data_IF_058217951967
#
_entry.id   IF_058217951967
#
_cell.length_a   1.000
_cell.length_b   1.000
_cell.length_c   1.000
_cell.angle_alpha   90.00
_cell.angle_beta   90.00
_cell.angle_gamma   90.00
#
_symmetry.space_group_name_H-M   'P 1'
#
loop_
_entity.id
_entity.type
_entity.pdbx_description
1 polymer ?
#
# COMPACT_ATOMS: atom_id res chain seq x y z
N UNK A 1 10.29 -57.74 -18.06
CA UNK A 1 8.87 -57.20 -18.66
C UNK A 1 7.15 -57.65 -18.17
N UNK A 2 6.43 -56.57 -19.04
CA UNK A 2 4.90 -56.11 -18.51
C UNK A 2 5.40 -55.08 -17.32
N UNK A 3 4.79 -53.95 -17.74
CA UNK A 3 3.87 -53.57 -18.34
C UNK A 3 2.97 -51.93 -18.26
N UNK A 4 3.06 -51.31 -18.81
CA UNK A 4 2.52 -50.10 -19.42
C UNK A 4 1.25 -49.82 -19.53
N UNK A 5 0.05 -49.47 -18.79
CA UNK A 5 -1.32 -49.04 -19.08
C UNK A 5 -1.71 -47.80 -18.80
N UNK A 6 -1.32 -46.86 -19.77
CA UNK A 6 -2.29 -45.59 -20.04
C UNK A 6 -4.06 -45.31 -19.52
N UNK A 7 -4.30 -44.33 -18.96
CA UNK A 7 -5.61 -44.32 -19.05
C UNK A 7 -5.99 -42.37 -18.75
N UNK A 8 -5.99 -42.22 -19.96
CA UNK A 8 -6.11 -40.96 -20.45
C UNK A 8 -7.80 -40.17 -20.39
N UNK A 9 -8.47 -39.26 -19.64
CA UNK A 9 -9.74 -38.80 -19.45
C UNK A 9 -9.95 -37.49 -19.81
N UNK A 10 -10.47 -37.32 -21.15
CA UNK A 10 -10.60 -36.03 -21.82
C UNK A 10 -12.77 -36.21 -21.85
N UNK A 11 -13.24 -35.86 -21.78
CA UNK A 11 -14.50 -34.66 -22.69
C UNK A 11 -15.27 -34.23 -22.02
N UNK A 12 -15.67 -33.00 -21.88
CA UNK A 12 -16.57 -32.30 -22.79
C UNK A 12 -17.61 -32.47 -22.11
N UNK A 13 -18.61 -30.87 -21.75
CA UNK A 13 -19.70 -30.84 -21.78
C UNK A 13 -20.58 -29.77 -22.11
N UNK A 14 -21.08 -29.29 -23.11
CA UNK A 14 -21.36 -28.47 -23.73
C UNK A 14 -22.61 -27.52 -23.47
N UNK A 15 -22.34 -26.60 -23.74
CA UNK A 15 -23.41 -25.18 -24.01
C UNK A 15 -25.43 -25.85 -23.42
N UNK A 16 -25.67 -24.53 -23.15
CA UNK A 16 -27.10 -24.45 -23.65
C UNK A 16 -27.39 -22.71 -23.47
N UNK A 17 -28.16 -22.58 -24.40
CA UNK A 17 -28.55 -21.15 -25.11
C UNK A 17 -29.90 -20.82 -24.91
N UNK A 18 -30.07 -19.37 -24.47
CA UNK A 18 -31.54 -18.57 -24.91
C UNK A 18 -32.16 -18.44 -23.71
N UNK A 19 -32.49 -16.73 -24.52
CA UNK A 19 -33.82 -15.73 -23.93
C UNK A 19 -33.70 -15.02 -22.94
N UNK A 20 -34.10 -13.62 -22.90
CA UNK A 20 -34.75 -12.85 -24.15
C UNK A 20 -34.43 -11.43 -23.88
N UNK A 21 -34.72 -10.53 -25.13
CA UNK A 21 -34.94 -8.74 -24.98
C UNK A 21 -36.11 -9.08 -25.41
N UNK A 22 -36.81 -7.89 -24.52
CA UNK A 22 -38.03 -7.07 -24.62
C UNK A 22 -37.93 -6.13 -24.36
N UNK A 23 -38.22 -4.91 -25.97
CA UNK A 23 -37.92 -3.42 -25.86
C UNK A 23 -39.16 -3.20 -25.55
N UNK A 24 -39.21 -1.81 -24.98
CA UNK A 24 -40.95 -1.15 -24.94
C UNK A 24 -41.03 0.17 -24.58
N UNK A 25 -40.73 0.74 -25.91
CA UNK A 25 -41.38 2.13 -26.63
C UNK A 25 -42.31 2.77 -25.82
N UNK A 26 -42.78 3.58 -24.55
CA UNK A 26 -44.11 4.17 -25.31
C UNK A 26 -43.92 5.55 -24.96
N UNK A 27 -44.56 6.29 -25.57
CA UNK A 27 -44.09 8.00 -26.67
C UNK A 27 -45.90 8.35 -26.24
N UNK A 28 -46.51 9.51 -26.36
CA UNK A 28 -47.53 9.94 -26.27
C UNK A 28 -47.94 10.65 -24.66
N UNK A 29 -48.52 11.52 -24.09
CA UNK A 29 -48.71 12.89 -24.95
C UNK A 29 -49.08 13.80 -23.96
N UNK A 30 -49.18 15.29 -24.43
CA UNK A 30 -49.60 16.10 -24.01
C UNK A 30 -51.21 16.39 -23.49
N UNK A 31 -51.91 16.68 -22.40
CA UNK A 31 -53.10 17.83 -22.71
C UNK A 31 -53.26 18.46 -20.84
N UNK A 32 -53.74 20.19 -21.35
CA UNK A 32 -53.55 20.77 -20.35
C UNK A 32 -55.17 20.85 -19.33
N UNK A 33 -55.03 21.32 -18.41
CA UNK A 33 -56.34 22.55 -18.00
C UNK A 33 -55.61 22.39 -16.80
N UNK A 34 -56.41 24.00 -15.74
CA UNK A 34 -56.29 24.50 -14.14
C UNK A 34 -57.72 24.26 -13.83
N UNK A 35 -57.57 24.05 -13.03
CA UNK A 35 -57.88 24.75 -11.78
C UNK A 35 -57.84 24.37 -9.84
N UNK A 36 -58.38 25.52 -8.77
CA UNK A 36 -57.90 25.67 -8.02
C UNK A 36 -58.61 24.74 -6.97
N UNK A 37 -58.88 24.13 -6.18
CA UNK A 37 -59.31 24.51 -4.58
C UNK A 37 -58.25 24.37 -3.45
N UNK A 38 -58.56 25.03 -2.43
CA UNK A 38 -58.15 24.77 -0.65
C UNK A 38 -58.89 23.18 -0.17
N UNK A 39 -57.53 22.74 0.78
CA UNK A 39 -58.51 22.26 2.09
C UNK A 39 -57.49 20.42 2.45
N UNK A 40 -56.64 21.07 3.15
CA UNK A 40 -56.33 19.99 4.09
C UNK A 40 -56.83 18.24 3.85
N UNK A 41 -55.57 17.28 4.28
CA UNK A 41 -55.89 16.21 4.62
C UNK A 41 -54.27 15.25 4.58
N UNK A 42 -53.86 15.39 6.06
CA UNK A 42 -53.01 14.59 6.65
C UNK A 42 -52.79 12.87 6.06
N UNK A 43 -52.10 12.19 5.04
CA UNK A 43 -51.62 11.10 4.97
C UNK A 43 -50.44 11.00 4.33
N UNK A 44 -49.62 10.94 5.69
CA UNK A 44 -48.01 10.31 5.55
C UNK A 44 -48.50 9.27 5.23
N UNK A 45 -47.26 9.04 3.65
CA UNK A 45 -46.91 7.99 2.42
C UNK A 45 -45.58 8.30 1.93
N UNK A 46 -44.61 7.41 2.38
CA UNK A 46 -43.39 7.05 1.88
C UNK A 46 -42.99 7.77 0.70
N UNK A 47 -41.53 8.05 1.05
CA UNK A 47 -40.26 8.52 0.48
C UNK A 47 -39.84 7.91 -0.69
N UNK A 48 -40.45 8.68 -1.90
CA UNK A 48 -40.08 8.08 -2.95
C UNK A 48 -38.32 7.35 -2.65
N UNK A 49 -37.75 6.35 -3.08
CA UNK A 49 -36.48 6.05 -3.53
C UNK A 49 -35.22 7.09 -4.18
N UNK A 50 -34.95 8.00 -3.71
CA UNK A 50 -33.79 9.07 -4.98
C UNK A 50 -33.07 7.71 -5.45
N UNK A 51 -33.00 8.26 -6.81
CA UNK A 51 -31.47 8.09 -7.40
C UNK A 51 -30.82 7.26 -6.54
N UNK A 52 -29.70 6.60 -6.86
CA UNK A 52 -28.77 5.22 -6.32
C UNK A 52 -27.91 6.69 -6.34
N UNK A 53 -27.76 7.34 -5.02
CA UNK A 53 -26.70 8.14 -4.72
C UNK A 53 -25.40 7.51 -5.16
N UNK A 54 -24.48 7.36 -5.39
CA UNK A 54 -23.41 6.63 -5.95
C UNK A 54 -22.70 6.97 -4.95
N UNK A 55 -22.37 6.23 -3.68
CA UNK A 55 -21.82 6.08 -2.91
C UNK A 55 -20.27 6.77 -3.44
N UNK A 56 -19.78 8.19 -3.01
CA UNK A 56 -19.01 8.49 -3.21
C UNK A 56 -17.43 7.80 -2.39
N UNK A 57 -16.86 7.08 -2.58
CA UNK A 57 -15.69 6.58 -2.13
C UNK A 57 -15.24 7.46 -1.40
N UNK A 58 -15.18 7.42 -0.07
CA UNK A 58 -15.07 8.57 0.50
C UNK A 58 -13.36 8.73 0.28
N UNK A 59 -12.50 9.36 -0.81
CA UNK A 59 -11.30 10.02 -0.82
C UNK A 59 -10.18 10.12 0.44
N UNK A 60 -10.79 10.13 1.72
CA UNK A 60 -10.53 10.48 2.88
C UNK A 60 -9.73 9.71 3.55
N UNK A 61 -8.25 10.65 4.15
CA UNK A 61 -7.46 9.90 4.73
C UNK A 61 -8.13 9.52 5.97
N UNK A 62 -8.37 8.58 6.80
CA UNK A 62 -8.85 8.47 8.18
C UNK A 62 -8.09 8.38 9.14
N UNK A 63 -7.92 9.03 10.22
CA UNK A 63 -7.13 8.82 11.31
C UNK A 63 -7.68 8.01 12.67
N UNK A 64 -6.31 6.50 12.46
CA UNK A 64 -6.70 5.30 13.28
C UNK A 64 -5.83 5.42 14.80
N UNK A 65 -4.90 6.44 14.66
CA UNK A 65 -3.96 6.23 16.53
C UNK A 65 -3.55 7.90 15.87
N UNK A 66 -3.35 8.62 16.80
CA UNK A 66 -2.54 10.12 17.32
C UNK A 66 -2.17 9.92 18.62
N UNK A 67 -0.79 10.91 19.03
CA UNK A 67 -0.70 10.78 20.21
C UNK A 67 0.64 11.56 20.31
N UNK A 68 1.14 11.88 21.46
CA UNK A 68 2.52 12.66 21.41
C UNK A 68 3.38 11.61 22.41
N UNK A 69 3.03 10.57 22.89
CA UNK A 69 3.83 9.62 23.39
C UNK A 69 3.69 8.38 22.46
N UNK A 70 4.84 7.86 22.17
CA UNK A 70 4.61 6.30 21.69
C UNK A 70 6.71 5.50 21.66
N UNK A 71 6.57 4.02 22.04
CA UNK A 71 7.87 3.86 22.14
C UNK A 71 8.81 3.81 21.46
N UNK A 72 8.46 4.03 19.84
CA UNK A 72 9.60 4.29 18.41
C UNK A 72 10.35 5.73 19.25
N UNK A 73 11.36 5.61 18.82
CA UNK A 73 12.50 6.26 19.66
C UNK A 73 13.16 7.25 18.27
N UNK A 74 12.81 6.49 17.28
CA UNK A 74 13.34 7.13 16.22
C UNK A 74 12.54 7.35 15.06
N UNK A 75 13.21 8.24 13.97
CA UNK A 75 11.86 8.70 12.77
C UNK A 75 11.80 7.71 12.03
N UNK A 76 10.28 7.26 11.68
CA UNK A 76 10.31 5.73 11.04
C UNK A 76 8.81 6.20 10.31
N UNK A 77 8.46 5.70 9.67
CA UNK A 77 7.34 5.25 8.37
C UNK A 77 7.30 3.98 8.20
N UNK A 78 5.54 3.20 8.71
CA UNK A 78 5.51 1.98 8.16
C UNK A 78 4.40 2.29 7.08
N UNK A 79 4.48 1.43 6.11
CA UNK A 79 3.27 1.00 5.27
C UNK A 79 2.45 -0.10 5.20
N UNK A 80 1.54 -0.86 5.99
CA UNK A 80 1.48 -2.05 6.20
C UNK A 80 -0.20 -2.32 5.04
N UNK A 81 0.01 -3.30 4.15
CA UNK A 81 -1.03 -3.81 3.31
C UNK A 81 -1.35 -5.25 3.84
N UNK A 82 -0.90 -5.28 4.44
CA UNK A 82 -2.08 -6.84 5.17
C UNK A 82 -1.66 -6.91 6.70
N UNK A 83 -2.43 -8.06 7.31
CA UNK A 83 -2.96 -8.34 8.32
C UNK A 83 -1.74 -8.25 9.34
N UNK A 84 -0.56 -9.39 8.73
CA UNK A 84 0.66 -9.62 9.36
C UNK A 84 1.99 -8.23 10.07
N UNK A 85 1.60 -7.55 9.12
CA UNK A 85 2.51 -6.49 8.74
C UNK A 85 1.57 -5.56 9.48
N UNK A 86 0.45 -5.08 10.05
CA UNK A 86 -0.52 -4.60 10.52
C UNK A 86 -0.29 -5.10 12.27
N UNK A 87 -0.15 -6.50 12.03
CA UNK A 87 -0.15 -6.98 13.66
C UNK A 87 1.36 -6.51 14.34
N UNK A 88 2.08 -6.69 13.14
CA UNK A 88 3.69 -6.20 13.89
C UNK A 88 3.96 -4.48 14.24
N UNK A 89 2.74 -3.76 13.50
CA UNK A 89 2.88 -2.50 13.36
C UNK A 89 2.06 -1.89 15.22
N UNK A 90 0.93 -2.77 15.28
CA UNK A 90 0.18 -2.98 16.64
C UNK A 90 1.02 -2.60 17.76
N UNK A 91 1.87 -3.96 17.41
CA UNK A 91 3.10 -4.13 19.17
C UNK A 91 3.59 -2.72 18.93
N UNK A 92 3.25 -1.69 18.36
CA UNK A 92 4.06 -0.17 18.48
C UNK A 92 2.97 0.70 19.14
N UNK A 93 1.83 0.29 19.03
CA UNK A 93 0.78 1.29 19.54
C UNK A 93 -0.44 0.03 19.50
N UNK A 94 -0.87 -0.52 20.91
CA UNK A 94 -1.71 -1.12 21.84
C UNK A 94 -3.14 -0.99 21.47
N UNK A 95 -2.95 0.23 21.24
CA UNK A 95 -4.53 0.95 21.17
C UNK A 95 -4.75 1.35 19.16
N UNK A 96 -4.14 1.15 18.43
CA UNK A 96 -5.05 0.79 17.27
C UNK A 96 -6.03 -0.41 17.38
N UNK A 97 -6.78 -0.13 16.35
CA UNK A 97 -7.84 -0.78 15.88
C UNK A 97 -7.63 -2.09 15.50
N UNK A 98 -8.33 -3.53 15.54
CA UNK A 98 -8.25 -4.11 15.23
C UNK A 98 -8.83 -4.24 13.78
N UNK A 99 -7.85 -4.63 12.62
CA UNK A 99 -8.23 -4.75 11.66
C UNK A 99 -8.47 -6.02 10.62
N UNK A 100 -9.10 -6.75 10.21
CA UNK A 100 -9.39 -8.17 9.38
C UNK A 100 -8.54 -8.05 7.72
N UNK A 101 -8.39 -9.29 7.25
CA UNK A 101 -7.95 -8.97 6.11
C UNK A 101 -8.83 -8.75 5.02
N UNK A 102 -10.15 -8.65 5.49
CA UNK A 102 -11.14 -7.67 4.24
C UNK A 102 -10.59 -6.18 3.97
N UNK A 103 -10.48 -5.47 5.45
CA UNK A 103 -9.83 -4.05 5.30
C UNK A 103 -9.05 -3.57 4.01
N UNK A 104 -7.73 -4.95 3.91
CA UNK A 104 -6.63 -4.72 3.29
C UNK A 104 -6.87 -4.65 1.73
N UNK A 105 -8.10 -5.26 1.58
CA UNK A 105 -8.68 -5.17 -0.13
C UNK A 105 -8.92 -3.98 -0.22
N UNK A 106 -8.91 -2.81 0.69
CA UNK A 106 -9.54 -1.63 0.36
C UNK A 106 -8.83 -0.31 1.08
N UNK A 107 -7.79 -1.15 1.75
CA UNK A 107 -7.00 0.64 2.63
C UNK A 107 -5.48 0.18 2.54
N UNK A 108 -4.30 0.96 3.26
CA UNK A 108 -3.39 0.81 3.55
C UNK A 108 -3.48 1.68 4.38
N UNK A 109 -2.75 0.87 5.67
CA UNK A 109 -2.20 1.63 7.03
C UNK A 109 -0.83 2.25 6.86
N UNK A 110 -0.64 3.65 6.91
CA UNK A 110 0.08 4.39 7.20
C UNK A 110 0.44 5.35 8.50
N UNK A 111 1.51 4.63 9.04
CA UNK A 111 1.97 5.24 10.54
C UNK A 111 3.30 5.72 9.83
N UNK A 112 3.06 7.02 10.63
CA UNK A 112 4.18 8.36 10.99
C UNK A 112 4.97 8.08 12.39
N UNK A 113 6.44 8.05 12.94
CA UNK A 113 6.97 7.97 13.95
C UNK A 113 7.37 8.93 13.70
N UNK A 114 8.00 9.94 14.56
CA UNK A 114 8.72 11.33 14.87
C UNK A 114 9.96 10.94 15.68
N UNK A 115 10.35 9.60 16.03
CA UNK A 115 10.89 9.74 17.09
C UNK A 115 10.97 10.51 18.20
N UNK A 116 11.59 10.50 18.91
CA UNK A 116 11.70 11.26 20.64
C UNK A 116 12.08 12.76 20.09
N UNK A 117 11.65 13.85 20.61
CA UNK A 117 11.76 15.41 21.11
C UNK A 117 11.78 15.94 22.45
N UNK A 118 12.54 16.82 22.55
CA UNK A 118 12.71 17.73 24.14
C UNK A 118 11.77 18.46 24.37
N UNK A 119 10.58 19.17 23.62
CA UNK A 119 9.54 19.41 24.03
C UNK A 119 8.59 18.83 23.24
N UNK A 120 7.39 19.35 23.99
CA UNK A 120 6.44 19.12 23.30
C UNK A 120 5.49 20.00 22.27
N UNK A 121 4.48 19.91 21.75
CA UNK A 121 3.89 20.65 20.16
C UNK A 121 4.84 20.17 18.70
N UNK A 122 5.43 19.88 18.89
CA UNK A 122 6.02 18.36 17.74
C UNK A 122 4.40 17.23 17.29
N UNK A 123 4.05 17.82 15.86
CA UNK A 123 3.36 16.77 15.40
C UNK A 123 3.62 15.97 13.93
N UNK A 124 2.33 15.47 13.86
CA UNK A 124 2.91 14.77 12.22
C UNK A 124 1.48 15.12 11.41
N UNK A 125 1.91 15.82 10.38
CA UNK A 125 0.89 15.60 9.49
C UNK A 125 1.20 15.06 8.05
N UNK A 126 -0.09 13.96 7.73
CA UNK A 126 -0.14 13.10 6.89
C UNK A 126 -1.45 13.91 5.88
N UNK A 127 -1.05 13.81 4.42
CA UNK A 127 -1.93 14.20 3.56
C UNK A 127 -1.55 13.39 2.57
N UNK A 128 -2.90 13.44 1.52
CA UNK A 128 -2.68 12.94 0.16
C UNK A 128 -2.96 13.82 -1.57
N UNK A 129 -1.92 13.66 -2.34
CA UNK A 129 -2.36 14.65 -3.18
C UNK A 129 -3.06 13.67 -4.36
N UNK A 130 -2.94 14.44 -5.05
CA UNK A 130 -3.80 14.61 -6.18
C UNK A 130 -4.20 13.09 -7.20
N UNK A 131 -2.32 12.95 -7.34
CA UNK A 131 -1.61 11.59 -7.65
C UNK A 131 -2.07 10.43 -7.25
N UNK A 132 -2.29 10.79 -5.34
CA UNK A 132 -2.52 10.03 -4.79
C UNK A 132 -1.41 9.37 -4.01
N UNK A 133 -0.23 10.30 -4.20
CA UNK A 133 0.89 10.18 -3.29
C UNK A 133 0.63 11.01 -1.85
N UNK A 134 0.90 10.21 -0.80
CA UNK A 134 0.74 10.25 0.40
C UNK A 134 2.29 11.04 1.00
N UNK A 135 1.97 12.36 1.50
CA UNK A 135 2.91 12.93 2.15
C UNK A 135 2.86 13.08 2.86
N UNK A 136 4.01 13.18 3.52
CA UNK A 136 4.50 12.59 5.51
C UNK A 136 5.49 13.45 6.06
N UNK A 137 4.44 14.96 7.08
CA UNK A 137 5.62 16.17 7.31
C UNK A 137 5.34 16.57 8.58
N UNK A 138 6.47 16.74 9.47
CA UNK A 138 6.60 17.37 10.57
C UNK A 138 6.21 18.28 10.97
N UNK A 139 4.69 18.80 11.41
CA UNK A 139 4.44 19.91 12.28
C UNK A 139 5.47 20.68 13.49
N UNK A 140 5.58 21.50 13.32
CA UNK A 140 6.42 22.70 14.40
C UNK A 140 5.22 23.17 15.22
N UNK A 141 5.73 23.20 16.56
CA UNK A 141 4.80 24.34 16.93
C UNK A 141 5.12 25.76 17.03
N UNK A 142 4.14 26.40 16.81
CA UNK A 142 4.34 28.02 16.65
C UNK A 142 5.33 28.63 17.41
N UNK A 143 6.04 29.48 16.19
CA UNK A 143 7.50 29.84 17.16
C UNK A 143 6.79 30.78 18.11
N UNK A 144 7.71 30.97 19.40
CA UNK A 144 7.30 32.39 20.59
C UNK A 144 5.96 31.20 21.26
N UNK A 145 5.20 30.06 20.88
CA UNK A 145 4.64 29.63 21.67
C UNK A 145 5.16 28.82 23.33
N UNK A 146 4.92 28.57 24.25
CA UNK A 146 4.65 28.15 25.40
C UNK A 146 4.69 26.59 24.72
N UNK A 147 6.04 26.02 24.83
CA UNK A 147 6.22 24.57 24.50
C UNK A 147 6.20 23.54 26.25
N UNK A 148 5.51 22.19 26.22
CA UNK A 148 5.89 21.93 27.68
C UNK A 148 6.80 21.47 27.18
N UNK A 149 7.71 21.29 28.39
CA UNK A 149 9.25 21.28 28.79
C UNK A 149 9.47 19.37 29.10
N UNK A 150 8.74 18.64 28.48
CA UNK A 150 8.95 17.20 28.70
C UNK A 150 8.87 16.56 27.13
N UNK A 151 9.84 14.85 27.60
CA UNK A 151 10.75 14.20 26.60
C UNK A 151 8.80 13.85 25.86
N UNK A 152 8.70 14.23 24.24
CA UNK A 152 7.70 13.72 23.69
C UNK A 152 8.35 12.27 22.34
N UNK A 153 7.31 11.67 21.91
CA UNK A 153 7.66 11.05 21.05
C UNK A 153 6.05 10.84 19.98
N UNK A 154 6.18 12.09 18.94
CA UNK A 154 4.60 11.64 18.58
C UNK A 154 4.78 11.02 17.30
N UNK A 155 3.51 10.27 17.16
CA UNK A 155 3.22 9.37 16.51
C UNK A 155 1.49 9.93 15.92
N UNK A 156 1.45 9.20 14.10
CA UNK A 156 -0.09 9.56 13.50
C UNK A 156 0.03 8.64 12.77
N UNK A 157 -1.24 7.49 12.69
CA UNK A 157 -1.88 6.49 12.31
C UNK A 157 -2.68 6.33 11.34
N UNK A 158 -2.85 6.24 9.83
CA UNK A 158 -4.30 7.39 9.42
C UNK A 158 -4.52 5.44 8.37
N UNK A 159 -5.67 5.36 8.17
CA UNK A 159 -6.00 4.18 6.52
C UNK A 159 -6.30 5.39 5.51
N UNK A 160 -5.45 4.82 4.15
CA UNK A 160 -5.52 5.69 2.95
C UNK A 160 -6.22 4.49 2.34
N UNK A 161 -7.20 4.92 1.40
CA UNK A 161 -8.13 4.33 0.82
C UNK A 161 -7.13 3.89 -0.49
N UNK A 162 -7.05 2.33 -0.99
CA UNK A 162 -6.26 1.83 -2.50
C UNK A 162 -7.52 1.23 -2.84
N UNK A 163 -7.82 2.13 -4.43
CA UNK A 163 -8.58 1.79 -5.06
C UNK A 163 -7.35 1.23 -6.29
N UNK A 164 -8.32 -0.05 -6.89
CA UNK A 164 -7.50 -1.19 -7.52
C UNK A 164 -6.27 -1.45 -7.40
N UNK A 165 -5.81 -1.77 -6.05
CA UNK A 165 -4.64 -2.05 -5.57
C UNK A 165 -3.16 -1.06 -5.76
N UNK A 166 -3.52 0.24 -6.35
CA UNK A 166 -2.35 1.24 -6.89
C UNK A 166 -1.57 1.35 -5.63
N UNK A 167 -0.51 1.65 -6.83
CA UNK A 167 0.42 1.88 -5.96
C UNK A 167 0.65 3.18 -4.91
N UNK A 168 1.77 2.95 -3.91
CA UNK A 168 1.65 3.90 -2.98
C UNK A 168 2.48 4.35 -2.80
N UNK A 169 3.10 5.71 -2.73
CA UNK A 169 3.74 6.50 -3.10
C UNK A 169 4.31 7.45 -1.58
N UNK A 170 5.09 7.56 -0.99
CA UNK A 170 5.44 8.23 -0.55
C UNK A 170 6.49 9.87 -0.31
N UNK A 171 5.62 11.12 -0.01
CA UNK A 171 6.67 12.09 -0.06
C UNK A 171 6.60 12.15 1.39
N UNK A 172 8.21 12.11 1.59
CA UNK A 172 8.85 12.07 3.17
C UNK A 172 9.33 13.52 3.59
N UNK A 173 8.90 13.88 4.93
CA UNK A 173 10.17 14.88 5.26
C UNK A 173 11.00 15.14 5.37
N UNK A 174 11.59 16.24 5.54
CA UNK A 174 13.27 15.86 5.89
C UNK A 174 13.93 15.02 7.08
N UNK A 175 12.47 14.74 8.15
CA UNK A 175 13.02 14.38 9.17
C UNK A 175 12.90 12.56 8.76
N UNK A 176 12.22 12.07 8.04
CA UNK A 176 11.78 10.82 7.82
C UNK A 176 13.51 10.39 6.45
N UNK A 177 13.13 11.06 5.89
CA UNK A 177 14.09 11.31 4.70
C UNK A 177 16.05 10.76 5.34
N UNK A 178 16.10 11.94 6.61
CA UNK A 178 17.19 11.14 7.33
C UNK A 178 17.26 10.46 7.56
N UNK A 179 16.38 9.40 8.16
CA UNK A 179 16.55 8.30 8.56
C UNK A 179 16.32 7.29 7.38
N UNK A 180 16.58 7.37 6.09
CA UNK A 180 16.43 6.33 5.40
C UNK A 180 18.33 6.01 5.06
N UNK A 181 18.11 4.87 4.60
CA UNK A 181 19.50 3.98 4.22
C UNK A 181 18.97 3.89 2.84
N UNK A 182 20.40 4.44 1.54
CA UNK A 182 19.95 4.16 0.14
C UNK A 182 20.33 2.63 -0.06
N UNK A 183 20.14 2.51 -0.99
CA UNK A 183 20.56 0.81 -1.36
C UNK A 183 20.64 1.22 -3.09
N UNK A 184 21.53 0.59 -3.70
CA UNK A 184 21.76 0.67 -5.33
C UNK A 184 21.34 -1.23 -5.66
N UNK A 185 20.80 -1.23 -6.44
CA UNK A 185 20.39 -2.75 -7.17
C UNK A 185 21.54 -2.91 -7.98
N UNK A 186 22.88 -3.65 -7.78
CA UNK A 186 23.87 -4.60 -8.04
C UNK A 186 23.46 -5.62 -9.06
N UNK A 187 22.81 -6.77 -9.63
CA UNK A 187 22.09 -7.46 -9.81
C UNK A 187 20.52 -7.47 -9.72
N UNK A 188 19.42 -7.69 -10.44
CA UNK A 188 18.02 -8.20 -11.02
C UNK A 188 18.18 -8.42 -12.30
N UNK A 189 17.16 -9.26 -12.21
CA UNK A 189 16.39 -9.98 -13.25
C UNK A 189 14.61 -10.23 -12.95
N UNK A 190 13.77 -9.93 -13.55
CA UNK A 190 12.58 -10.26 -13.79
C UNK A 190 11.82 -10.90 -14.82
N UNK A 191 11.19 -11.70 -14.86
CA UNK A 191 10.33 -12.50 -15.95
C UNK A 191 9.14 -12.05 -15.49
N UNK A 192 8.03 -11.20 -16.63
CA UNK A 192 6.79 -11.70 -16.75
C UNK A 192 6.30 -12.41 -17.74
N UNK A 193 5.64 -13.33 -17.24
CA UNK A 193 4.67 -14.00 -17.83
C UNK A 193 3.04 -14.43 -18.12
N UNK A 194 2.40 -15.08 -19.22
CA UNK A 194 0.82 -14.83 -19.00
C UNK A 194 0.22 -14.34 -20.06
N UNK A 195 -0.95 -14.06 -20.34
CA UNK A 195 -2.10 -13.15 -21.02
C UNK A 195 -2.93 -14.42 -21.79
N UNK A 196 -3.88 -14.42 -22.82
CA UNK A 196 -4.01 -15.34 -23.37
C UNK A 196 -3.34 -15.90 -24.54
N UNK A 197 -2.13 -15.32 -25.18
CA UNK A 197 -1.35 -15.34 -26.01
C UNK A 197 -0.01 -15.81 -25.73
N UNK A 198 0.18 -16.46 -24.34
CA UNK A 198 1.14 -17.11 -23.38
C UNK A 198 2.33 -16.02 -23.50
N UNK A 199 2.37 -14.82 -23.65
CA UNK A 199 3.68 -13.94 -23.61
C UNK A 199 4.46 -13.95 -22.41
N UNK A 200 5.54 -13.93 -22.87
CA UNK A 200 6.90 -13.93 -21.74
C UNK A 200 7.69 -12.62 -22.32
N UNK A 201 8.14 -11.88 -21.41
CA UNK A 201 9.22 -10.84 -21.38
C UNK A 201 10.07 -11.21 -20.39
N UNK A 202 11.70 -10.78 -20.57
CA UNK A 202 12.64 -11.15 -19.24
C UNK A 202 13.08 -9.82 -19.60
N UNK A 203 13.55 -8.62 -18.44
CA UNK A 203 13.81 -7.83 -18.23
C UNK A 203 15.27 -7.36 -16.79
N UNK A 204 15.82 -7.24 -17.01
CA UNK A 204 16.44 -6.78 -16.05
C UNK A 204 16.30 -5.75 -15.13
N UNK A 205 16.37 -5.50 -13.80
CA UNK A 205 16.23 -4.56 -13.07
C UNK A 205 17.36 -3.57 -11.89
N UNK A 206 17.00 -2.62 -12.19
CA UNK A 206 18.15 -1.54 -12.44
C UNK A 206 17.72 -0.09 -11.81
N UNK A 207 18.31 0.69 -10.73
CA UNK A 207 17.78 1.71 -10.08
C UNK A 207 18.46 1.35 -8.68
N UNK A 208 17.58 2.15 -7.82
CA UNK A 208 17.64 2.13 -6.34
C UNK A 208 16.76 2.31 -5.37
N UNK A 209 16.90 2.43 -4.30
CA UNK A 209 15.38 2.24 -3.13
C UNK A 209 15.91 2.38 -1.97
N UNK A 210 15.07 3.15 -1.43
CA UNK A 210 15.39 3.32 0.53
C UNK A 210 15.34 2.43 1.49
N UNK A 211 15.64 1.98 2.53
CA UNK A 211 15.15 1.21 3.56
C UNK A 211 15.22 2.19 4.55
N UNK A 212 13.98 2.00 5.59
CA UNK A 212 14.11 2.25 7.12
C UNK A 212 13.86 1.19 7.82
N UNK A 213 14.47 0.79 8.90
CA UNK A 213 14.37 0.05 9.99
C UNK A 213 13.68 0.57 11.28
N UNK A 214 12.63 -0.24 11.68
CA UNK A 214 12.20 0.01 13.00
C UNK A 214 11.94 -1.37 13.83
N UNK A 215 12.64 -2.13 14.71
CA UNK A 215 12.54 -3.68 15.37
C UNK A 215 12.61 -4.51 14.69
N UNK A 216 11.78 -4.64 14.14
CA UNK A 216 11.22 -6.03 13.62
C UNK A 216 10.61 -5.84 12.28
N UNK A 217 10.70 -4.33 11.97
CA UNK A 217 9.89 -3.81 10.27
C UNK A 217 11.01 -3.49 9.27
N UNK A 218 10.60 -3.19 8.20
CA UNK A 218 11.54 -2.47 7.25
C UNK A 218 10.45 -1.70 5.79
N UNK A 219 10.76 -1.22 6.23
CA UNK A 219 10.06 -0.09 5.21
C UNK A 219 11.14 0.39 3.94
N UNK A 220 10.50 -0.23 2.48
CA UNK A 220 11.18 -0.06 1.71
C UNK A 220 10.44 0.91 0.52
N UNK A 221 11.12 1.64 0.11
CA UNK A 221 10.88 2.83 -1.03
C UNK A 221 11.44 2.42 -2.04
N UNK A 222 10.89 1.69 -3.44
CA UNK A 222 11.17 1.31 -5.26
C UNK A 222 11.28 2.85 -5.32
N UNK A 223 12.67 2.91 -6.40
CA UNK A 223 12.61 3.48 -7.15
C UNK A 223 13.48 2.56 -8.38
N UNK A 224 12.72 1.21 -8.91
CA UNK A 224 13.45 0.44 -9.72
C UNK A 224 12.67 0.90 -11.43
N UNK A 225 13.39 0.31 -12.58
CA UNK A 225 13.17 0.50 -13.60
C UNK A 225 13.57 -0.85 -14.43
N UNK A 226 13.07 -0.76 -15.47
CA UNK A 226 13.60 -1.91 -16.13
C UNK A 226 14.63 -1.84 -17.36
N UNK A 227 15.73 -2.39 -17.66
CA UNK A 227 16.34 -2.77 -18.63
C UNK A 227 16.93 -3.33 -19.39
N UNK A 228 16.81 -3.72 -20.86
CA UNK A 228 17.00 -4.35 -21.98
C UNK A 228 15.84 -4.91 -21.91
N UNK A 229 14.37 -4.58 -21.95
CA UNK A 229 13.30 -5.05 -22.62
C UNK A 229 12.58 -4.57 -23.38
N UNK A 230 11.30 -4.65 -23.65
CA UNK A 230 10.62 -4.44 -25.06
C UNK A 230 9.85 -2.86 -24.68
N UNK A 231 9.60 -3.05 -23.65
CA UNK A 231 9.01 -1.91 -22.79
C UNK A 231 9.35 -1.28 -21.52
N UNK A 232 9.60 0.33 -21.23
CA UNK A 232 10.28 0.64 -20.49
C UNK A 232 9.04 0.04 -19.03
N UNK A 233 9.96 -0.15 -17.90
CA UNK A 233 8.65 -0.48 -16.96
C UNK A 233 9.37 -0.12 -15.39
N UNK A 234 8.81 0.37 -14.60
CA UNK A 234 8.83 0.56 -13.45
C UNK A 234 8.66 -0.09 -12.02
N UNK A 235 8.71 -0.23 -11.23
CA UNK A 235 7.92 -0.19 -9.69
C UNK A 235 8.76 0.51 -8.84
N UNK A 236 7.61 1.88 -8.48
CA UNK A 236 7.59 3.04 -7.44
C UNK A 236 6.94 2.73 -6.42
N UNK A 237 6.66 2.56 -5.48
CA UNK A 237 6.22 1.69 -4.37
C UNK A 237 6.64 1.65 -2.82
N UNK A 238 5.64 2.25 -1.74
CA UNK A 238 6.34 2.08 -0.56
C UNK A 238 5.82 0.73 0.01
N UNK A 239 6.19 -0.10 0.85
CA UNK A 239 5.80 -0.89 1.72
C UNK A 239 7.06 -1.49 2.24
N UNK A 240 6.14 -2.23 3.72
CA UNK A 240 6.69 -2.19 4.80
C UNK A 240 6.36 -3.82 5.05
N UNK A 241 7.82 -4.70 5.30
CA UNK A 241 7.69 -6.12 5.78
C UNK A 241 8.24 -6.17 6.94
N UNK A 242 8.37 -7.45 7.27
CA UNK A 242 8.53 -7.95 8.44
C UNK A 242 10.46 -8.75 8.29
N UNK A 243 10.91 -8.34 9.42
CA UNK A 243 12.31 -8.62 9.24
C UNK A 243 13.01 -9.21 10.46
N UNK A 244 13.42 -10.99 10.61
CA UNK A 244 13.85 -11.86 11.37
C UNK A 244 14.88 -11.20 12.12
N UNK A 245 15.12 -12.23 13.34
CA UNK A 245 16.70 -11.38 14.08
C UNK A 245 18.11 -12.20 12.93
N UNK A 246 17.43 -13.05 12.61
CA UNK A 246 18.43 -13.51 11.15
C UNK A 246 18.88 -12.65 9.86
N UNK A 247 17.96 -11.48 9.67
CA UNK A 247 18.34 -10.81 8.79
C UNK A 247 17.31 -11.35 7.64
N UNK A 248 16.35 -12.44 7.69
CA UNK A 248 15.24 -12.67 6.84
C UNK A 248 14.38 -11.78 6.80
N UNK A 249 13.83 -11.52 5.73
CA UNK A 249 12.84 -10.59 5.21
C UNK A 249 11.40 -10.71 4.25
N UNK A 250 10.47 -10.43 4.61
CA UNK A 250 9.38 -10.92 4.30
C UNK A 250 8.51 -9.49 4.08
N UNK A 251 8.15 -9.20 2.81
CA UNK A 251 6.98 -8.66 2.32
C UNK A 251 5.66 -9.24 1.67
N UNK A 252 4.85 -8.86 2.53
CA UNK A 252 3.30 -9.50 2.20
C UNK A 252 2.52 -9.53 0.69
N UNK A 253 2.90 -7.95 0.84
CA UNK A 253 1.36 -7.13 -0.35
C UNK A 253 2.43 -6.16 -0.51
N UNK A 254 1.97 -6.18 -2.22
CA UNK A 254 2.29 -4.72 -2.42
C UNK A 254 2.22 -4.43 -3.85
N UNK A 255 1.99 -3.48 -4.48
CA UNK A 255 2.08 -3.15 -6.03
C UNK A 255 2.97 -3.74 -6.65
N UNK A 256 3.09 -4.18 -8.05
CA UNK A 256 3.91 -4.59 -9.15
C UNK A 256 4.63 -3.20 -9.73
N UNK A 257 3.49 -2.14 -9.71
CA UNK A 257 3.74 -1.00 -10.51
C UNK A 257 3.57 -1.12 -12.08
N UNK A 258 4.28 -1.40 -13.46
CA UNK A 258 4.33 -1.52 -14.54
C UNK A 258 5.41 -2.84 -14.48
N UNK A 259 5.96 -3.56 -13.79
CA UNK A 259 6.17 -4.70 -13.93
C UNK A 259 6.06 -6.22 -14.41
N UNK A 260 4.51 -6.19 -14.26
CA UNK A 260 3.62 -7.45 -14.03
C UNK A 260 2.56 -6.24 -14.96
N UNK A 261 1.61 -6.44 -16.13
CA UNK A 261 0.61 -6.08 -16.91
C UNK A 261 -0.62 -6.23 -16.32
N UNK A 262 -1.62 -5.38 -15.93
CA UNK A 262 -2.77 -6.05 -15.60
C UNK A 262 -3.14 -7.05 -16.18
N UNK A 263 -4.46 -7.63 -15.43
CA UNK A 263 -5.52 -7.19 -14.05
C UNK A 263 -4.36 -7.75 -13.10
N UNK A 264 -3.23 -8.80 -12.96
CA UNK A 264 -2.75 -9.33 -11.88
C UNK A 264 -1.46 -8.22 -11.93
N UNK A 265 -1.39 -7.39 -10.10
CA UNK A 265 -0.81 -6.38 -10.34
C UNK A 265 -0.04 -6.43 -8.71
N UNK A 266 0.09 -7.38 -7.96
CA UNK A 266 0.25 -7.86 -6.99
C UNK A 266 1.60 -8.41 -6.99
N UNK A 267 2.55 -8.11 -5.82
CA UNK A 267 4.01 -9.01 -5.75
C UNK A 267 3.80 -9.26 -3.86
N UNK A 268 4.02 -10.02 -3.84
CA UNK A 268 4.98 -10.47 -2.20
C UNK A 268 6.74 -10.66 -2.82
N UNK A 269 7.32 -10.35 -1.49
CA UNK A 269 8.80 -10.59 -1.90
C UNK A 269 9.12 -11.42 -0.45
N UNK A 270 10.09 -12.13 -0.68
CA UNK A 270 10.89 -12.76 0.47
C UNK A 270 12.61 -12.92 -0.09
N UNK A 271 13.55 -12.10 1.35
CA UNK A 271 14.70 -11.72 0.97
C UNK A 271 15.62 -11.67 2.53
N UNK A 272 16.88 -11.50 2.43
CA UNK A 272 17.98 -11.48 3.42
C UNK A 272 18.44 -10.76 3.23
N UNK A 273 18.94 -9.72 4.45
CA UNK A 273 20.00 -8.91 4.52
C UNK A 273 21.16 -9.82 5.29
N UNK A 274 22.28 -9.02 4.65
CA UNK A 274 23.81 -10.26 4.87
C UNK A 274 24.75 -9.00 5.46
N UNK A 275 25.91 -9.12 5.61
CA UNK A 275 26.91 -8.33 6.32
C UNK A 275 26.49 -7.07 6.89
N UNK A 276 25.94 -7.11 7.91
CA UNK A 276 25.14 -5.85 8.98
C UNK A 276 24.31 -5.44 8.25
N UNK A 277 23.56 -6.18 7.55
CA UNK A 277 22.18 -5.26 6.92
C UNK A 277 22.89 -4.39 5.69
N UNK A 278 24.62 -4.21 4.82
CA UNK A 278 24.71 -3.79 4.16
C UNK A 278 24.13 -4.64 2.73
N UNK A 279 23.73 -5.66 2.42
CA UNK A 279 23.58 -6.73 1.36
C UNK A 279 22.64 -7.17 1.37
N UNK A 280 21.80 -6.76 0.24
CA UNK A 280 20.20 -7.22 0.31
C UNK A 280 19.68 -7.97 -0.98
N UNK A 281 19.58 -9.43 -0.52
CA UNK A 281 18.68 -9.93 -1.70
C UNK A 281 17.29 -10.07 -1.30
N UNK A 282 16.27 -10.15 -2.69
CA UNK A 282 15.13 -10.00 -2.62
C UNK A 282 14.47 -10.82 -4.12
N UNK A 283 13.86 -12.05 -3.54
CA UNK A 283 13.16 -12.07 -4.02
C UNK A 283 11.73 -11.93 -4.09
N UNK A 284 10.61 -11.46 -5.85
CA UNK A 284 9.64 -10.93 -6.28
C UNK A 284 8.74 -12.03 -6.67
N UNK A 285 7.84 -12.40 -6.61
CA UNK A 285 6.60 -13.19 -6.82
C UNK A 285 5.51 -12.71 -6.97
N UNK A 286 4.24 -13.00 -8.27
CA UNK A 286 2.96 -12.38 -8.19
C UNK A 286 2.05 -12.97 -7.43
N UNK A 287 1.20 -12.48 -6.40
CA UNK A 287 0.43 -13.26 -5.75
C UNK A 287 -0.70 -14.17 -6.62
N UNK A 288 -1.51 -15.00 -5.75
CA UNK A 288 -2.32 -15.53 -6.51
C UNK A 288 -3.85 -14.10 -6.70
N UNK A 289 -4.10 -15.00 -8.15
CA UNK A 289 -4.96 -13.88 -8.81
C UNK A 289 -6.33 -14.76 -9.00
N UNK A 290 -7.60 -14.28 -9.00
CA UNK A 290 -8.90 -15.22 -9.73
C UNK A 290 -9.08 -14.75 -11.36
N UNK A 291 -7.79 -13.98 -11.85
CA UNK A 291 -7.74 -14.17 -13.35
C UNK A 291 -7.15 -15.40 -13.77
N UNK A 292 -8.12 -15.90 -14.56
CA UNK A 292 -7.26 -17.20 -15.65
C UNK A 292 -6.09 -17.13 -16.05
N UNK A 293 -6.05 -16.15 -17.20
CA UNK A 293 -5.30 -15.57 -18.05
C UNK A 293 -4.49 -14.26 -17.54
N UNK A 294 -4.19 -14.00 -16.31
CA UNK A 294 -3.83 -13.03 -15.98
C UNK A 294 -2.26 -13.04 -16.15
N UNK A 295 -1.29 -11.95 -16.30
CA UNK A 295 0.06 -11.81 -16.29
C UNK A 295 0.36 -12.15 -15.13
N UNK A 296 1.33 -12.74 -14.94
CA UNK A 296 2.13 -13.17 -13.43
C UNK A 296 4.36 -12.76 -13.75
N UNK A 297 4.27 -12.35 -12.89
CA UNK A 297 5.61 -12.17 -12.65
C UNK A 297 6.59 -12.83 -11.39
N UNK A 298 7.61 -12.64 -12.04
CA UNK A 298 8.73 -13.63 -10.63
C UNK A 298 10.30 -13.00 -10.97
N UNK A 299 11.52 -12.32 -10.01
CA UNK A 299 12.05 -11.83 -10.14
C UNK A 299 13.22 -12.19 -9.10
N UNK A 300 14.64 -11.66 -9.14
CA UNK A 300 15.48 -11.43 -7.94
C UNK A 300 16.08 -10.32 -7.99
N UNK A 301 16.62 -9.45 -6.95
CA UNK A 301 17.70 -8.85 -6.92
C UNK A 301 18.28 -8.52 -5.89
N UNK A 302 19.49 -8.36 -6.13
CA UNK A 302 20.70 -7.82 -5.36
C UNK A 302 21.02 -6.49 -4.91
N UNK A 303 21.14 -5.97 -4.08
CA UNK A 303 21.98 -4.84 -3.74
C UNK A 303 22.53 -4.57 -2.64
N UNK A 304 23.09 -3.35 -2.61
CA UNK A 304 24.31 -3.14 -1.98
C UNK A 304 23.98 -1.26 -1.15
N UNK A 305 23.90 -1.66 0.29
CA UNK A 305 23.68 0.04 0.92
C UNK A 305 24.95 0.98 -0.08
N UNK A 306 24.85 1.85 -0.35
CA UNK A 306 25.51 3.25 -0.81
C UNK A 306 25.84 4.10 0.58
N UNK A 307 25.31 3.75 1.78
CA UNK A 307 25.41 4.65 2.58
C UNK A 307 25.59 4.16 4.35
N UNK A 308 26.71 4.30 4.86
CA UNK A 308 26.28 3.63 6.59
C UNK A 308 24.93 3.69 6.66
N UNK A 309 24.30 3.25 8.13
CA UNK A 309 22.87 3.29 9.01
C UNK A 309 22.74 4.66 9.26
N UNK A 310 21.56 5.01 8.79
CA UNK A 310 21.40 6.01 9.69
C UNK A 310 21.61 6.19 11.16
N UNK A 311 22.35 7.43 11.56
CA UNK A 311 22.64 7.39 12.90
C UNK A 311 21.28 7.49 13.94
N UNK A 312 21.43 6.35 15.10
CA UNK A 312 20.17 6.47 16.15
C UNK A 312 20.47 7.91 16.46
N UNK A 313 19.25 8.59 17.26
CA UNK A 313 19.59 9.79 17.40
C UNK A 313 19.88 9.45 18.88
N UNK A 314 20.72 9.13 19.64
CA UNK A 314 20.65 9.28 21.00
C UNK A 314 21.07 11.01 21.71
N UNK A 315 19.76 10.88 22.22
CA UNK A 315 20.15 12.21 23.42
C UNK A 315 21.18 12.20 24.22
N UNK A 316 22.62 13.19 23.27
CA UNK A 316 23.39 13.29 24.57
C UNK A 316 23.38 13.53 25.29
N UNK A 317 24.37 13.51 26.97
CA UNK A 317 23.63 14.21 28.49
C UNK A 317 24.24 16.02 28.16
N UNK A 318 24.91 16.06 27.18
CA UNK A 318 25.41 17.42 27.00
C UNK A 318 24.09 18.53 26.66
N UNK A 319 23.38 17.73 25.79
CA UNK A 319 21.96 18.21 24.97
C UNK A 319 20.66 18.74 26.37
N UNK A 320 20.95 18.09 27.88
CA UNK A 320 20.05 18.12 29.16
C UNK A 320 20.17 19.08 29.97
N UNK A 321 21.47 20.43 29.48
CA UNK A 321 21.81 21.93 29.88
C UNK A 321 21.02 22.87 29.14
#
# INVERSE_FOLDING_TARGET
>A
MLGIKTSIVVALLSLLINGASAAGCNTGSVERAAQNNKQTKNRSATPSPSPIERENVNSEIKILGQGAHNQVRESFVAVARDTQTYQELRRLDDNLPILGADAFKRIAVVAAFLGQRRTGGFGIEITRAADGTVRIAESSPPQRSMTTQALTTPYKVVSVPIENERALKLDLGPTWRASLRPYRITSGEFTMSGGFAGRSENFRLEGSFNVMREGSLATFIYDIKSAGGTKARELKEATTGIVKGNGEASLARFNAGSLVEPPANLLGAKGQFTKNESDLNLSFESLPSTVADGYQGKGRLTATATAPPPPKKALTTQDVM
#
